data_IF_148904230504
#
_entry.id   IF_148904230504
#
_cell.length_a   1.000
_cell.length_b   1.000
_cell.length_c   1.000
_cell.angle_alpha   90.00
_cell.angle_beta   90.00
_cell.angle_gamma   90.00
#
_symmetry.space_group_name_H-M   'P 1'
#
loop_
_entity.id
_entity.type
_entity.pdbx_description
1 polymer ?
#
# COMPACT_ATOMS: atom_id res chain seq x y z
N UNK A 1 -35.76 -34.67 23.10
CA UNK A 1 -34.76 -35.05 23.28
C UNK A 1 -33.94 -35.31 21.72
N UNK A 2 -32.80 -34.92 21.92
CA UNK A 2 -32.30 -34.47 20.27
C UNK A 2 -32.43 -36.19 19.33
N UNK A 3 -32.53 -36.00 18.09
CA UNK A 3 -32.79 -37.39 17.46
C UNK A 3 -31.87 -37.78 17.12
N UNK A 4 -31.48 -38.97 16.63
CA UNK A 4 -30.36 -39.79 16.31
C UNK A 4 -29.63 -39.05 15.25
N UNK A 5 -30.51 -38.49 14.08
CA UNK A 5 -30.03 -37.60 13.12
C UNK A 5 -28.92 -36.55 13.48
N UNK A 6 -29.52 -35.54 14.31
CA UNK A 6 -29.15 -34.49 14.84
C UNK A 6 -27.37 -34.87 15.72
N UNK A 7 -27.40 -35.74 16.34
CA UNK A 7 -26.28 -36.75 17.07
C UNK A 7 -25.47 -36.84 16.07
N UNK A 8 -25.83 -37.73 14.55
CA UNK A 8 -24.70 -37.38 13.55
C UNK A 8 -24.41 -36.64 12.75
N UNK A 9 -25.42 -35.63 12.87
CA UNK A 9 -24.97 -34.55 12.02
C UNK A 9 -23.64 -33.90 13.06
N UNK A 10 -23.90 -33.25 14.44
CA UNK A 10 -22.92 -33.24 15.35
C UNK A 10 -21.71 -33.73 15.43
N UNK A 11 -21.72 -35.02 15.17
CA UNK A 11 -20.36 -36.05 15.76
C UNK A 11 -19.57 -35.52 13.67
N UNK A 12 -19.86 -35.33 12.47
CA UNK A 12 -19.49 -34.95 11.34
C UNK A 12 -19.13 -33.73 11.26
N UNK A 13 -19.45 -32.62 11.77
CA UNK A 13 -19.29 -31.00 12.12
C UNK A 13 -17.36 -31.26 12.74
N UNK A 14 -17.19 -32.23 13.99
CA UNK A 14 -16.04 -32.10 13.90
C UNK A 14 -14.75 -33.45 13.21
N UNK A 15 -16.00 -34.63 12.79
CA UNK A 15 -14.96 -35.80 12.58
C UNK A 15 -14.40 -35.80 11.45
N UNK A 16 -15.45 -34.68 10.27
CA UNK A 16 -15.06 -34.12 8.95
C UNK A 16 -13.67 -33.53 8.71
N UNK A 17 -13.58 -32.48 9.57
CA UNK A 17 -12.80 -31.80 9.28
C UNK A 17 -11.02 -32.14 9.71
N UNK A 18 -11.58 -33.14 10.79
CA UNK A 18 -10.14 -33.64 11.73
C UNK A 18 -9.76 -35.07 10.49
N UNK A 19 -10.26 -35.79 10.14
CA UNK A 19 -9.95 -36.93 8.93
C UNK A 19 -9.45 -36.24 7.88
N UNK A 20 -10.23 -35.15 7.17
CA UNK A 20 -9.82 -34.65 6.18
C UNK A 20 -8.27 -33.62 6.49
N UNK A 21 -8.52 -33.18 7.82
CA UNK A 21 -6.62 -32.75 7.80
C UNK A 21 -5.77 -33.91 7.97
N UNK A 22 -5.62 -35.06 9.23
CA UNK A 22 -5.22 -35.95 8.91
C UNK A 22 -4.40 -36.71 7.19
N UNK A 23 -5.49 -36.78 6.35
CA UNK A 23 -5.37 -37.15 5.09
C UNK A 23 -4.52 -36.17 4.09
N UNK A 24 -4.65 -35.05 4.33
CA UNK A 24 -3.67 -33.93 3.72
C UNK A 24 -2.06 -33.45 4.23
N UNK A 25 -2.02 -34.01 5.55
CA UNK A 25 -0.56 -34.43 6.08
C UNK A 25 -0.17 -35.95 5.85
N UNK A 26 -0.90 -36.63 6.04
CA UNK A 26 -0.31 -38.25 5.20
C UNK A 26 -0.17 -38.09 3.89
N UNK A 27 -0.89 -37.22 3.22
CA UNK A 27 -0.39 -37.03 1.37
C UNK A 27 0.21 -36.31 1.23
N UNK A 28 1.15 -35.10 2.06
CA UNK A 28 1.63 -33.96 2.18
C UNK A 28 1.12 -32.93 1.15
N UNK A 29 -0.45 -32.91 1.27
CA UNK A 29 -0.79 -32.28 0.21
C UNK A 29 -1.04 -30.73 1.11
N UNK A 30 -0.78 -29.56 0.60
CA UNK A 30 -0.99 -27.99 1.48
C UNK A 30 -2.36 -27.84 0.58
N UNK A 31 -3.33 -27.34 1.06
CA UNK A 31 -4.49 -26.66 0.89
C UNK A 31 -4.35 -25.08 0.44
N UNK A 32 -4.50 -24.48 -0.48
CA UNK A 32 -4.42 -23.23 -0.76
C UNK A 32 -5.38 -22.09 -0.33
N UNK A 33 -6.87 -22.85 -0.06
CA UNK A 33 -7.67 -22.51 0.38
C UNK A 33 -8.50 -23.60 1.02
N UNK A 34 -9.67 -22.63 1.65
CA UNK A 34 -10.63 -23.86 2.23
C UNK A 34 -11.25 -24.37 1.65
N UNK A 35 -11.44 -26.16 1.76
CA UNK A 35 -12.00 -26.91 1.07
C UNK A 35 -13.32 -27.01 1.08
N UNK A 36 -13.67 -27.49 -0.19
CA UNK A 36 -15.25 -27.50 -0.29
C UNK A 36 -15.61 -28.99 0.44
N UNK A 37 -16.78 -29.31 0.95
CA UNK A 37 -16.68 -30.70 1.59
C UNK A 37 -18.54 -30.87 1.19
N UNK A 38 -19.05 -32.16 0.47
CA UNK A 38 -19.94 -32.64 0.22
C UNK A 38 -20.34 -33.69 0.78
N UNK A 39 -21.54 -33.95 2.08
CA UNK A 39 -21.88 -35.13 2.21
C UNK A 39 -22.33 -36.39 1.14
N UNK A 40 -22.09 -36.83 0.61
CA UNK A 40 -22.13 -37.96 -0.04
C UNK A 40 -23.70 -39.47 0.43
N UNK A 41 -23.14 -39.82 1.52
CA UNK A 41 -24.16 -40.75 2.54
C UNK A 41 -23.71 -40.75 4.01
N UNK A 42 -24.99 -40.36 4.53
CA UNK A 42 -24.84 -40.89 5.90
C UNK A 42 -25.02 -42.40 6.86
N UNK A 43 -25.15 -43.19 6.06
CA UNK A 43 -25.38 -44.54 6.43
C UNK A 43 -24.74 -45.25 5.41
N UNK A 44 -23.81 -45.97 4.99
CA UNK A 44 -22.22 -45.14 6.12
C UNK A 44 -21.91 -43.89 5.36
N UNK A 45 -21.35 -43.23 6.47
CA UNK A 45 -20.78 -41.69 6.12
C UNK A 45 -19.85 -42.12 5.09
N UNK A 46 -20.17 -41.50 4.37
CA UNK A 46 -19.10 -40.77 3.20
C UNK A 46 -19.30 -39.36 3.06
N UNK A 47 -18.28 -38.74 2.47
CA UNK A 47 -17.99 -37.44 1.60
C UNK A 47 -16.78 -37.39 0.97
N UNK A 48 -17.26 -36.32 0.30
CA UNK A 48 -16.20 -36.01 -0.86
C UNK A 48 -15.35 -34.35 -0.43
N UNK A 49 -14.44 -34.41 -0.36
CA UNK A 49 -13.45 -32.96 0.15
C UNK A 49 -12.80 -32.81 -1.64
N UNK A 50 -12.92 -30.92 -1.63
CA UNK A 50 -12.28 -31.03 -3.37
C UNK A 50 -11.65 -29.67 -2.26
N UNK A 51 -10.13 -29.99 -2.72
CA UNK A 51 -8.87 -29.40 -2.59
C UNK A 51 -8.24 -28.53 -3.23
N UNK A 52 -8.52 -27.16 -3.11
CA UNK A 52 -7.39 -26.26 -4.36
C UNK A 52 -6.33 -26.08 -3.95
N UNK A 53 -5.31 -26.75 -5.08
CA UNK A 53 -3.95 -26.68 -4.48
C UNK A 53 -3.54 -25.50 -4.96
N UNK A 54 -2.06 -25.14 -4.67
CA UNK A 54 -1.35 -23.53 -5.72
C UNK A 54 -1.10 -24.29 -6.71
N UNK A 55 -1.78 -22.84 -7.56
CA UNK A 55 -1.18 -22.73 -8.92
C UNK A 55 0.80 -22.98 -9.38
N UNK A 56 0.48 -24.10 -10.19
CA UNK A 56 1.89 -23.95 -10.96
C UNK A 56 2.25 -22.89 -11.81
N UNK A 57 2.89 -21.64 -11.25
CA UNK A 57 3.36 -20.85 -12.53
C UNK A 57 4.39 -21.43 -13.91
N UNK A 58 3.94 -21.02 -14.78
CA UNK A 58 4.94 -21.09 -15.65
C UNK A 58 5.34 -19.47 -15.88
N UNK A 59 6.66 -19.14 -16.09
CA UNK A 59 7.24 -17.98 -16.22
C UNK A 59 7.10 -17.05 -17.72
N UNK A 60 7.48 -18.76 -18.29
CA UNK A 60 7.67 -18.67 -20.08
C UNK A 60 9.38 -17.86 -20.01
N UNK A 61 9.62 -17.21 -21.23
CA UNK A 61 10.83 -16.89 -21.46
C UNK A 61 10.90 -15.63 -21.03
N UNK A 62 10.62 -15.22 -19.64
CA UNK A 62 11.19 -13.36 -19.08
C UNK A 62 12.51 -13.03 -19.61
N UNK A 63 13.07 -13.96 -20.24
CA UNK A 63 14.71 -13.14 -20.26
C UNK A 63 14.41 -12.93 -22.10
N UNK A 64 13.72 -13.21 -22.55
CA UNK A 64 13.41 -12.12 -24.05
C UNK A 64 12.93 -10.95 -24.02
N UNK A 65 12.50 -10.40 -22.68
CA UNK A 65 12.02 -9.31 -22.52
C UNK A 65 13.14 -7.78 -22.43
N UNK A 66 13.09 -7.47 -23.36
CA UNK A 66 14.09 -6.39 -23.31
C UNK A 66 13.15 -4.62 -22.69
N UNK A 67 13.90 -4.11 -21.39
CA UNK A 67 13.09 -2.80 -21.41
C UNK A 67 14.46 -1.92 -21.02
N UNK A 68 14.56 -0.92 -22.45
CA UNK A 68 14.97 0.15 -22.29
C UNK A 68 15.28 0.91 -20.91
N UNK A 69 16.82 0.90 -20.31
CA UNK A 69 17.35 1.27 -19.08
C UNK A 69 16.96 3.12 -19.42
N UNK A 70 16.90 3.95 -18.81
CA UNK A 70 17.03 5.80 -18.93
C UNK A 70 18.20 5.79 -18.09
N UNK A 71 18.97 6.08 -18.93
CA UNK A 71 19.95 6.17 -17.95
C UNK A 71 20.15 7.99 -17.76
N UNK A 72 19.91 7.99 -16.56
CA UNK A 72 19.89 10.00 -16.12
C UNK A 72 21.11 9.90 -16.03
N UNK A 73 22.32 11.16 -16.59
CA UNK A 73 23.17 11.64 -16.10
C UNK A 73 22.99 12.47 -14.89
N UNK A 74 23.61 12.54 -14.09
CA UNK A 74 24.12 13.86 -13.08
C UNK A 74 25.13 14.57 -13.32
N UNK A 75 24.57 15.87 -13.49
CA UNK A 75 25.39 16.97 -14.10
C UNK A 75 26.55 17.58 -12.50
N UNK A 76 27.37 18.52 -12.51
CA UNK A 76 27.46 18.81 -11.21
C UNK A 76 27.12 20.51 -11.23
N UNK A 77 26.34 20.91 -11.92
CA UNK A 77 25.24 21.91 -11.76
C UNK A 77 24.23 21.69 -11.24
N UNK A 78 23.31 20.12 -11.24
CA UNK A 78 22.26 19.32 -10.09
C UNK A 78 22.64 19.31 -8.66
N UNK A 79 24.15 19.03 -8.60
CA UNK A 79 25.08 18.88 -7.51
C UNK A 79 25.01 19.89 -6.48
N UNK A 80 25.17 21.23 -7.29
CA UNK A 80 26.01 22.46 -6.93
C UNK A 80 24.64 23.06 -6.69
N UNK A 81 23.50 23.30 -7.38
CA UNK A 81 22.27 23.71 -6.97
C UNK A 81 21.55 22.86 -5.36
N UNK A 82 21.89 21.77 -5.44
CA UNK A 82 21.43 21.13 -4.57
C UNK A 82 21.87 21.27 -3.15
N UNK A 83 23.33 21.43 -3.56
CA UNK A 83 24.31 22.33 -2.01
C UNK A 83 23.53 23.42 -1.93
N UNK A 84 23.55 24.44 -2.32
CA UNK A 84 23.13 25.39 -2.63
C UNK A 84 21.69 25.79 -1.88
N UNK A 85 20.72 25.26 -2.03
CA UNK A 85 19.60 25.12 -1.88
C UNK A 85 19.39 24.90 -0.44
N UNK A 86 20.50 23.71 0.16
CA UNK A 86 20.40 23.36 0.83
C UNK A 86 21.13 24.77 2.37
N UNK A 87 22.26 24.99 1.40
CA UNK A 87 22.87 26.20 2.73
C UNK A 87 21.79 27.55 2.49
N UNK A 88 21.15 27.84 2.05
CA UNK A 88 20.37 28.93 2.36
C UNK A 88 18.80 28.40 3.12
N UNK A 89 18.63 27.35 3.00
CA UNK A 89 17.61 26.48 3.84
C UNK A 89 17.57 26.72 5.05
N UNK A 90 19.17 26.27 5.67
CA UNK A 90 20.19 26.51 7.22
C UNK A 90 20.30 27.86 7.13
N UNK A 91 20.33 28.80 6.65
CA UNK A 91 20.60 30.36 7.01
C UNK A 91 19.75 31.14 8.15
N UNK A 92 20.57 32.00 8.24
CA UNK A 92 19.95 32.52 10.03
C UNK A 92 19.40 33.70 8.84
N UNK A 93 18.66 34.33 9.05
CA UNK A 93 17.08 35.85 8.73
C UNK A 93 18.25 36.90 9.78
N UNK A 94 18.30 37.84 9.37
CA UNK A 94 18.96 39.19 10.05
C UNK A 94 17.83 40.46 9.88
N UNK A 95 17.28 40.89 10.79
CA UNK A 95 16.56 42.36 10.35
C UNK A 95 17.53 43.26 9.37
N UNK A 96 16.66 44.05 8.43
CA UNK A 96 17.75 45.02 7.69
C UNK A 96 16.88 45.70 7.63
N UNK A 97 17.07 47.15 7.78
CA UNK A 97 16.77 48.21 7.41
C UNK A 97 17.36 49.09 5.98
N UNK A 98 16.94 48.55 4.81
CA UNK A 98 16.98 48.62 3.39
C UNK A 98 15.55 48.51 2.37
N UNK A 99 16.05 48.57 1.33
CA UNK A 99 14.53 48.66 0.18
C UNK A 99 15.19 47.04 0.28
N UNK A 100 13.59 46.01 -0.20
CA UNK A 100 13.42 44.81 -0.39
C UNK A 100 14.05 45.04 -1.49
N UNK A 101 15.19 43.50 -1.69
CA UNK A 101 15.95 43.05 -2.59
C UNK A 101 15.43 41.49 -3.14
N UNK A 102 16.08 40.67 -3.96
CA UNK A 102 15.69 39.75 -4.11
C UNK A 102 16.37 38.37 -2.90
N UNK A 103 15.67 37.39 -3.00
CA UNK A 103 16.24 36.72 -2.15
C UNK A 103 16.17 37.19 -0.01
N UNK A 104 15.66 38.70 0.14
CA UNK A 104 15.05 38.60 1.24
C UNK A 104 13.55 38.05 1.69
N UNK A 105 13.59 37.78 3.21
CA UNK A 105 12.05 36.69 3.72
C UNK A 105 11.56 38.16 4.00
N UNK A 106 10.62 38.73 3.73
CA UNK A 106 9.31 39.53 4.32
C UNK A 106 8.01 38.52 4.88
N UNK A 107 7.45 39.17 5.79
CA UNK A 107 6.65 39.10 6.70
C UNK A 107 5.55 39.52 6.27
N UNK A 108 4.44 39.45 5.77
CA UNK A 108 3.26 40.09 4.78
C UNK A 108 1.86 39.98 5.36
N UNK A 109 1.25 40.44 5.65
CA UNK A 109 -0.08 40.46 5.75
C UNK A 109 -1.19 40.85 4.06
N UNK A 110 -1.90 39.63 3.96
CA UNK A 110 -2.48 39.64 2.61
C UNK A 110 -3.89 39.84 2.52
N UNK A 111 -4.35 41.20 2.05
CA UNK A 111 -6.30 41.20 2.22
C UNK A 111 -6.45 41.29 0.44
N UNK A 112 -7.34 40.25 -0.42
CA UNK A 112 -7.82 40.74 -1.19
C UNK A 112 -9.10 41.03 -1.10
N UNK A 113 -9.59 42.31 -1.63
CA UNK A 113 -10.94 42.17 -2.13
C UNK A 113 -11.63 41.88 -3.32
N UNK A 114 -12.85 41.70 -3.80
CA UNK A 114 -13.19 41.52 -5.02
C UNK A 114 -14.86 42.00 -5.07
N UNK A 115 -15.20 42.99 -5.58
CA UNK A 115 -17.42 43.49 -5.72
C UNK A 115 -17.18 43.74 -4.39
N UNK A 116 -16.71 44.48 -3.31
CA UNK A 116 -16.54 44.71 -2.30
C UNK A 116 -16.17 43.57 -0.87
N UNK A 117 -16.40 42.45 -1.46
CA UNK A 117 -16.37 41.22 -0.55
C UNK A 117 -14.34 40.89 -0.19
N UNK A 118 -14.25 40.26 1.11
CA UNK A 118 -12.93 40.19 1.18
C UNK A 118 -12.89 38.60 0.94
N UNK A 119 -11.94 38.43 -0.15
CA UNK A 119 -11.95 36.62 -0.52
C UNK A 119 -10.44 36.26 -0.23
N UNK A 120 -9.50 36.89 0.51
CA UNK A 120 -8.30 36.60 0.86
C UNK A 120 -8.21 37.17 1.93
N UNK A 121 -7.82 36.37 2.94
CA UNK A 121 -7.03 37.50 4.41
C UNK A 121 -6.30 35.81 4.98
N UNK A 122 -5.24 36.39 4.56
CA UNK A 122 -3.76 35.85 5.20
C UNK A 122 -3.26 36.65 5.95
N UNK A 123 -2.53 36.50 7.26
CA UNK A 123 -1.62 37.10 8.03
C UNK A 123 -0.49 36.34 8.24
N UNK A 124 0.34 36.97 8.78
CA UNK A 124 1.72 36.38 8.83
C UNK A 124 2.68 35.72 7.48
N UNK A 125 1.82 36.22 6.23
CA UNK A 125 2.57 35.40 5.25
C UNK A 125 3.97 35.37 5.04
N UNK A 126 4.47 34.82 5.09
CA UNK A 126 6.40 34.57 4.67
C UNK A 126 6.44 34.36 3.33
N UNK A 127 7.00 35.47 2.58
CA UNK A 127 7.50 35.55 1.27
C UNK A 127 9.02 36.02 0.97
N UNK A 128 9.72 35.51 -0.20
CA UNK A 128 11.14 35.40 -0.27
C UNK A 128 10.59 35.51 -1.94
N UNK A 129 11.13 37.02 -2.29
CA UNK A 129 11.05 37.15 -3.71
C UNK A 129 12.85 36.71 -4.33
N UNK A 130 11.69 35.61 -5.55
CA UNK A 130 12.94 34.92 -6.12
C UNK A 130 12.76 35.82 -7.70
N UNK A 131 14.31 35.75 -8.22
CA UNK A 131 14.27 36.55 -9.75
C UNK A 131 13.77 35.71 -10.87
#
# INVERSE_FOLDING_TARGET
MIGRTALVQEALEFLVPETLHQVLQDQDVDAFAEPSIEITDMEPVSFTATIPLEPSVDLGDYRTIRVESETTEVSAEDVDGVIERIRQEQAVWEPVDRPVQYGDRLNIDVNGIIDEEVVVEDEDVEYVPEE
#
